data_IF_460676531074
#
_entry.id   IF_460676531074
#
_cell.length_a   1.000
_cell.length_b   1.000
_cell.length_c   1.000
_cell.angle_alpha   90.00
_cell.angle_beta   90.00
_cell.angle_gamma   90.00
#
_symmetry.space_group_name_H-M   'P 1'
#
loop_
_entity.id
_entity.type
_entity.pdbx_description
1 polymer ?
#
# COMPACT_ATOMS: atom_id res chain seq x y z
N UNK A 1 -32.28 28.40 24.18
CA UNK A 1 -30.64 29.21 24.22
C UNK A 1 -29.43 28.16 23.34
N UNK A 2 -29.53 28.45 22.07
CA UNK A 2 -28.30 27.67 20.82
C UNK A 2 -26.64 27.49 21.65
N UNK A 3 -26.70 25.82 21.39
CA UNK A 3 -25.63 25.36 21.52
C UNK A 3 -25.16 25.29 20.55
N UNK A 4 -24.17 25.92 19.70
CA UNK A 4 -23.36 25.78 18.40
C UNK A 4 -22.31 24.95 19.07
N UNK A 5 -22.21 23.64 18.39
CA UNK A 5 -21.27 22.65 17.88
C UNK A 5 -20.18 22.87 17.19
N UNK A 6 -19.08 23.53 17.42
CA UNK A 6 -18.09 23.77 16.74
C UNK A 6 -17.78 22.34 16.24
N UNK A 7 -17.95 22.46 14.97
CA UNK A 7 -16.87 21.01 14.31
C UNK A 7 -15.81 21.53 13.55
N UNK A 8 -14.69 21.56 14.55
CA UNK A 8 -13.12 21.54 13.86
C UNK A 8 -12.60 20.53 12.82
N UNK A 9 -12.68 20.49 12.26
CA UNK A 9 -12.13 19.65 10.60
C UNK A 9 -10.41 20.18 10.72
N UNK A 10 -9.84 19.63 11.03
CA UNK A 10 -8.57 18.81 10.99
C UNK A 10 -8.51 18.95 9.55
N UNK A 11 -8.06 20.84 8.64
CA UNK A 11 -7.74 20.75 7.57
C UNK A 11 -6.19 20.45 7.68
N UNK A 12 -5.18 18.65 7.59
CA UNK A 12 -4.36 18.45 6.90
C UNK A 12 -4.01 19.45 5.24
N UNK A 13 -3.59 20.50 5.23
CA UNK A 13 -3.26 20.90 3.99
C UNK A 13 -2.19 20.58 3.49
N UNK A 14 -1.74 19.21 2.80
CA UNK A 14 -0.45 18.68 2.35
C UNK A 14 -0.44 19.85 1.30
N UNK A 15 0.88 19.96 1.21
CA UNK A 15 2.10 20.93 0.29
C UNK A 15 1.84 20.16 -0.82
N UNK A 16 1.63 20.42 -1.86
CA UNK A 16 1.46 19.57 -3.66
C UNK A 16 2.72 19.10 -3.67
N UNK A 17 3.73 19.80 -3.52
CA UNK A 17 5.04 19.69 -4.24
C UNK A 17 6.14 18.95 -2.77
N UNK A 18 5.75 18.65 -2.13
CA UNK A 18 6.63 17.69 -0.93
C UNK A 18 6.38 16.32 -1.09
N UNK A 19 5.25 15.42 -1.24
CA UNK A 19 5.36 14.42 -1.60
C UNK A 19 6.82 13.50 -1.77
N UNK A 20 7.13 12.72 -0.70
CA UNK A 20 8.46 11.99 -0.75
C UNK A 20 8.05 10.87 -1.14
N UNK A 21 8.61 10.59 -2.75
CA UNK A 21 7.88 9.72 -3.33
C UNK A 21 8.97 8.35 -2.84
N UNK A 22 8.48 7.13 -2.52
CA UNK A 22 8.66 6.08 -1.60
C UNK A 22 9.45 5.49 -2.47
N UNK A 23 10.76 5.01 -2.17
CA UNK A 23 11.89 4.41 -3.36
C UNK A 23 11.44 2.95 -3.74
N UNK A 24 11.54 2.63 -5.22
CA UNK A 24 10.97 1.63 -5.70
C UNK A 24 11.64 0.03 -5.02
N UNK A 25 10.64 -0.19 -4.77
CA UNK A 25 11.23 -2.25 -3.90
C UNK A 25 11.34 -2.99 -5.03
N UNK A 26 12.09 -3.33 -4.88
CA UNK A 26 12.84 -5.16 -5.67
C UNK A 26 12.01 -5.94 -4.70
N UNK A 27 11.50 -7.06 -5.44
CA UNK A 27 10.32 -7.80 -5.58
C UNK A 27 10.10 -9.00 -6.21
N UNK A 28 11.12 -10.55 -5.75
CA UNK A 28 11.29 -11.48 -6.28
C UNK A 28 10.06 -11.75 -6.66
N UNK A 29 9.09 -11.96 -7.11
CA UNK A 29 7.78 -12.99 -7.49
C UNK A 29 7.96 -14.32 -7.06
N UNK A 30 6.83 -15.10 -6.73
CA UNK A 30 6.74 -16.45 -6.75
C UNK A 30 6.79 -17.31 -7.80
N UNK A 31 6.83 -16.61 -9.12
CA UNK A 31 6.63 -16.65 -10.68
C UNK A 31 7.76 -17.22 -11.16
N UNK A 32 9.10 -16.49 -10.29
CA UNK A 32 10.44 -16.58 -10.75
C UNK A 32 10.96 -15.34 -11.48
N UNK A 33 10.70 -14.14 -11.74
CA UNK A 33 11.27 -13.21 -12.44
C UNK A 33 11.22 -12.10 -11.13
N UNK A 34 11.81 -10.73 -11.58
CA UNK A 34 12.10 -9.63 -10.20
C UNK A 34 11.43 -9.01 -10.91
N UNK A 35 10.82 -7.32 -9.77
CA UNK A 35 9.88 -6.43 -10.46
C UNK A 35 10.59 -5.64 -9.35
N UNK A 36 10.52 -4.01 -10.01
CA UNK A 36 10.52 -2.93 -9.03
C UNK A 36 9.62 -2.08 -9.12
N UNK A 37 8.67 -2.48 -7.50
CA UNK A 37 7.42 -1.65 -7.53
C UNK A 37 7.33 -0.71 -6.87
N UNK A 38 6.18 0.20 -7.01
CA UNK A 38 6.13 1.56 -5.37
C UNK A 38 5.22 0.94 -4.72
N UNK A 39 5.58 1.03 -3.62
CA UNK A 39 5.42 0.83 -2.39
C UNK A 39 3.57 1.27 -2.12
N UNK A 40 3.17 2.51 -2.50
CA UNK A 40 2.55 3.15 -2.21
C UNK A 40 1.47 3.07 -3.50
N UNK A 41 1.63 2.64 -4.77
CA UNK A 41 0.37 1.83 -5.38
C UNK A 41 -0.16 0.50 -5.09
N UNK A 42 -1.30 0.78 -5.07
CA UNK A 42 -2.53 -0.65 -4.14
C UNK A 42 -1.77 -1.49 -4.82
N UNK A 43 -1.79 -1.73 -6.56
CA UNK A 43 -1.35 -3.16 -6.87
C UNK A 43 -0.12 -3.58 -6.52
N UNK A 44 0.71 -2.54 -6.76
CA UNK A 44 2.32 -2.44 -6.22
C UNK A 44 2.10 -3.63 -4.51
N UNK A 45 1.31 -2.67 -3.79
CA UNK A 45 1.59 -2.89 -2.37
C UNK A 45 1.02 -4.22 -2.62
N UNK A 46 0.11 -5.24 -2.92
CA UNK A 46 -0.32 -6.59 -2.95
C UNK A 46 0.60 -7.18 -3.27
N UNK A 47 1.46 -7.08 -4.79
CA UNK A 47 2.69 -7.65 -5.20
C UNK A 47 3.38 -7.54 -4.28
N UNK A 48 3.82 -6.69 -3.50
CA UNK A 48 5.12 -6.72 -2.70
C UNK A 48 4.58 -7.66 -1.37
N UNK A 49 3.58 -7.45 -1.16
CA UNK A 49 2.90 -8.60 0.47
C UNK A 49 2.76 -10.00 -0.01
N UNK A 50 2.55 -10.27 -1.06
CA UNK A 50 1.49 -11.63 -1.73
C UNK A 50 2.98 -12.45 -2.73
N UNK A 51 4.03 -11.54 -3.04
CA UNK A 51 4.41 -12.21 -4.53
C UNK A 51 3.83 -12.84 -5.87
N UNK A 52 2.61 -12.89 -5.50
CA UNK A 52 1.94 -13.48 -6.78
C UNK A 52 0.36 -12.37 -6.93
N UNK A 53 0.30 -11.94 -8.28
CA UNK A 53 -0.89 -11.38 -8.23
C UNK A 53 -1.96 -12.59 -9.16
N UNK A 54 -3.70 -12.67 -8.87
CA UNK A 54 -4.10 -12.91 -9.49
C UNK A 54 -4.14 -14.69 -9.35
N UNK A 55 -3.41 -15.57 -8.71
CA UNK A 55 -3.05 -16.90 -8.37
C UNK A 55 -3.75 -17.42 -8.87
N UNK A 56 -5.04 -17.56 -8.87
CA UNK A 56 -6.01 -18.84 -10.12
C UNK A 56 -5.64 -18.26 -11.72
N UNK A 57 -5.59 -17.20 -11.99
CA UNK A 57 -5.56 -17.07 -13.53
C UNK A 57 -3.71 -16.73 -13.61
N UNK A 58 -2.95 -16.63 -12.43
CA UNK A 58 -1.78 -17.16 -12.94
C UNK A 58 -1.21 -18.38 -13.28
N UNK A 59 -1.95 -19.16 -12.39
CA UNK A 59 -1.98 -20.79 -12.07
C UNK A 59 -2.46 -21.30 -13.90
N UNK A 60 -3.50 -21.17 -14.09
CA UNK A 60 -4.18 -21.07 -15.12
C UNK A 60 -2.66 -20.78 -16.41
N UNK A 61 -2.80 -19.36 -16.54
CA UNK A 61 -1.81 -18.90 -17.77
C UNK A 61 -0.77 -19.92 -17.52
N UNK A 62 -0.20 -20.28 -16.75
CA UNK A 62 1.28 -21.25 -16.49
C UNK A 62 0.75 -22.71 -17.31
N UNK A 63 -0.02 -22.79 -17.50
CA UNK A 63 -0.78 -24.22 -18.08
C UNK A 63 -0.99 -23.93 -19.54
N UNK A 64 -1.28 -22.74 -20.14
CA UNK A 64 -2.11 -22.95 -21.06
C UNK A 64 -0.56 -21.92 -22.21
N UNK A 65 -0.29 -21.65 -21.79
CA UNK A 65 1.62 -20.81 -22.34
C UNK A 65 2.46 -21.37 -22.55
N UNK A 66 2.93 -22.20 -23.24
CA UNK A 66 4.51 -22.73 -23.62
C UNK A 66 5.74 -21.97 -24.14
N UNK A 67 6.71 -22.16 -24.02
CA UNK A 67 7.88 -21.53 -24.56
C UNK A 67 7.32 -21.95 -26.59
N UNK A 68 8.23 -21.04 -26.32
CA UNK A 68 7.92 -20.17 -28.19
C UNK A 68 6.28 -19.79 -28.67
N UNK A 69 5.97 -19.72 -27.91
CA UNK A 69 4.65 -19.25 -28.15
C UNK A 69 4.30 -17.51 -28.42
N UNK A 70 3.46 -17.38 -28.68
CA UNK A 70 3.28 -15.19 -29.05
C UNK A 70 1.89 -15.51 -28.21
N UNK A 71 2.64 -14.33 -27.41
CA UNK A 71 1.15 -13.74 -25.86
C UNK A 71 1.36 -12.31 -25.99
N UNK A 72 -0.05 -11.94 -25.71
CA UNK A 72 -0.52 -9.89 -25.62
C UNK A 72 -0.93 -9.80 -24.64
N UNK A 73 -0.49 -8.82 -23.90
CA UNK A 73 -0.93 -7.95 -22.83
C UNK A 73 -1.43 -6.71 -22.98
N UNK A 74 -2.58 -6.62 -23.13
CA UNK A 74 -3.64 -5.54 -23.26
C UNK A 74 -3.91 -4.77 -21.78
N UNK A 75 -3.14 -3.32 -21.42
CA UNK A 75 -3.11 -2.76 -20.22
C UNK A 75 -2.29 -3.41 -19.33
N UNK A 76 -0.54 -3.23 -19.64
CA UNK A 76 0.53 -3.79 -18.76
C UNK A 76 0.72 -3.15 -17.68
N UNK A 77 0.05 -2.17 -17.04
CA UNK A 77 0.31 -1.61 -15.99
C UNK A 77 1.79 -1.69 -15.41
N UNK A 78 2.48 -1.82 -14.12
CA UNK A 78 3.47 -2.49 -14.22
C UNK A 78 4.71 -3.42 -15.03
N UNK A 79 3.81 -4.10 -15.47
CA UNK A 79 4.46 -5.48 -16.12
C UNK A 79 4.06 -6.61 -15.60
N UNK A 80 3.78 -7.04 -14.80
CA UNK A 80 3.36 -7.99 -14.18
C UNK A 80 3.03 -9.29 -15.15
N UNK A 81 1.98 -9.54 -15.19
CA UNK A 81 1.68 -9.66 -16.67
C UNK A 81 2.81 -10.23 -17.94
N UNK A 82 3.01 -9.39 -18.28
CA UNK A 82 4.18 -9.08 -19.23
C UNK A 82 5.44 -9.32 -19.40
N UNK A 83 6.05 -9.72 -17.59
CA UNK A 83 7.11 -10.29 -17.21
C UNK A 83 7.10 -11.35 -16.96
N UNK A 84 5.65 -12.05 -17.25
CA UNK A 84 5.06 -13.43 -16.43
C UNK A 84 4.78 -14.44 -17.72
N UNK A 85 4.47 -13.51 -18.51
CA UNK A 85 4.05 -14.29 -20.01
C UNK A 85 5.66 -14.34 -20.85
N UNK A 86 6.36 -13.20 -20.80
CA UNK A 86 7.94 -13.21 -21.34
C UNK A 86 8.63 -14.36 -20.60
N UNK A 87 8.66 -14.87 -19.03
CA UNK A 87 9.45 -15.49 -18.43
C UNK A 87 8.67 -17.15 -18.94
N UNK A 88 7.76 -17.24 -18.83
CA UNK A 88 6.90 -18.91 -19.64
C UNK A 88 7.07 -19.04 -21.09
N UNK A 89 7.28 -17.95 -21.84
CA UNK A 89 7.70 -18.17 -23.40
C UNK A 89 8.74 -18.16 -23.97
N UNK A 90 9.64 -17.93 -22.87
CA UNK A 90 11.24 -17.82 -22.89
C UNK A 90 11.62 -17.44 -24.47
N UNK A 91 12.70 -17.54 -24.39
CA UNK A 91 13.73 -16.34 -26.00
C UNK A 91 12.82 -17.02 -27.17
N UNK A 92 12.80 -17.76 -27.42
CA UNK A 92 12.40 -18.51 -28.82
C UNK A 92 10.51 -17.99 -28.98
N UNK A 93 9.83 -17.50 -27.65
CA UNK A 93 8.56 -16.72 -27.84
C UNK A 93 8.81 -15.45 -27.95
N UNK A 94 7.84 -14.67 -28.42
CA UNK A 94 7.28 -13.02 -28.09
C UNK A 94 6.21 -12.69 -27.06
N UNK A 95 6.38 -11.85 -26.62
CA UNK A 95 5.26 -10.84 -25.46
C UNK A 95 5.15 -9.53 -26.43
N UNK A 96 4.21 -9.26 -26.96
CA UNK A 96 3.71 -8.13 -27.45
C UNK A 96 2.41 -7.38 -26.10
N UNK A 97 2.89 -6.09 -25.61
CA UNK A 97 2.49 -5.46 -24.07
C UNK A 97 1.85 -4.16 -24.58
N UNK A 98 0.79 -3.64 -24.12
CA UNK A 98 0.58 -2.20 -24.90
C UNK A 98 -0.42 -1.55 -23.42
N UNK A 99 -0.21 -0.37 -23.58
CA UNK A 99 -0.79 0.32 -22.54
C UNK A 99 -0.82 2.24 -22.87
N UNK A 100 -1.82 2.74 -22.84
CA UNK A 100 -1.99 3.67 -22.46
C UNK A 100 -1.10 4.70 -22.15
N UNK A 101 -1.35 4.56 -20.52
CA UNK A 101 -0.17 5.24 -19.80
C UNK A 101 1.67 5.19 -19.86
N UNK A 102 1.78 6.15 -20.41
CA UNK A 102 3.39 6.12 -20.74
C UNK A 102 4.09 5.87 -19.37
N UNK A 103 3.73 6.13 -18.39
CA UNK A 103 4.45 6.08 -17.16
C UNK A 103 4.26 4.39 -16.46
N UNK A 104 3.36 3.85 -16.79
CA UNK A 104 3.25 2.17 -16.74
C UNK A 104 3.70 1.59 -17.56
N UNK A 105 4.22 2.54 -19.00
CA UNK A 105 5.11 1.28 -20.10
C UNK A 105 6.32 1.68 -19.67
N UNK A 106 6.59 2.58 -19.06
CA UNK A 106 7.79 2.97 -18.76
C UNK A 106 8.40 2.02 -17.59
N UNK A 107 7.68 1.90 -16.61
CA UNK A 107 7.41 0.71 -15.56
C UNK A 107 7.81 -0.94 -15.88
N UNK A 108 6.92 -1.22 -16.70
CA UNK A 108 7.00 -2.38 -17.69
C UNK A 108 8.13 -2.51 -18.32
N UNK A 109 8.96 -1.72 -19.00
CA UNK A 109 9.91 -1.55 -19.85
C UNK A 109 11.23 -1.65 -18.73
N UNK A 110 10.98 -1.38 -17.57
CA UNK A 110 12.17 -1.50 -16.05
C UNK A 110 12.47 -2.71 -15.95
N UNK A 111 11.31 -3.04 -15.73
CA UNK A 111 10.98 -4.32 -15.07
C UNK A 111 11.18 -5.91 -16.34
N UNK A 112 10.68 -5.59 -17.54
CA UNK A 112 11.89 -6.55 -18.40
C UNK A 112 12.98 -6.05 -18.24
N UNK A 113 14.00 -5.21 -18.58
CA UNK A 113 15.06 -5.24 -18.91
C UNK A 113 15.55 -5.26 -17.31
N UNK A 114 14.98 -5.43 -16.35
CA UNK A 114 15.64 -6.18 -14.75
C UNK A 114 15.99 -7.64 -15.38
N UNK A 115 14.72 -8.09 -15.76
CA UNK A 115 14.93 -9.82 -16.06
C UNK A 115 15.63 -9.93 -17.50
N UNK A 116 16.20 -8.73 -18.44
CA UNK A 116 17.03 -9.34 -19.80
C UNK A 116 15.85 -10.03 -20.24
N UNK A 117 14.66 -9.68 -20.60
CA UNK A 117 13.91 -10.80 -21.53
C UNK A 117 13.81 -9.47 -22.54
N UNK A 118 14.47 -9.64 -23.34
CA UNK A 118 14.42 -8.78 -24.77
C UNK A 118 13.43 -9.22 -25.74
N UNK A 119 12.63 -10.92 -25.28
CA UNK A 119 11.88 -10.75 -26.29
C UNK A 119 10.63 -10.52 -26.37
N UNK A 120 9.97 -10.14 -25.22
CA UNK A 120 9.00 -9.05 -24.51
C UNK A 120 9.52 -7.32 -24.96
N UNK A 121 8.37 -7.08 -25.78
CA UNK A 121 8.21 -5.24 -26.26
C UNK A 121 6.96 -4.61 -25.54
N UNK A 122 7.25 -3.50 -25.06
CA UNK A 122 6.02 -2.68 -24.37
C UNK A 122 5.55 -1.47 -25.23
N UNK A 123 4.50 -0.90 -26.07
CA UNK A 123 4.01 -0.19 -26.84
C UNK A 123 3.12 1.02 -26.40
N UNK A 124 3.81 2.39 -26.31
CA UNK A 124 2.34 3.08 -25.55
C UNK A 124 1.87 3.40 -26.96
N UNK A 125 0.77 3.00 -26.32
CA UNK A 125 -0.33 3.05 -27.19
C UNK A 125 -2.20 2.81 -26.83
N UNK A 126 -3.30 3.21 -26.70
CA UNK A 126 -4.98 2.47 -26.32
C UNK A 126 -4.99 1.63 -27.45
N UNK A 127 -5.55 0.38 -27.29
CA UNK A 127 -5.60 -0.30 -28.07
C UNK A 127 -7.29 0.23 -27.58
N UNK A 128 -7.56 0.12 -29.68
CA UNK A 128 -9.16 0.50 -30.00
C UNK A 128 -9.77 0.12 -31.52
N UNK A 129 -10.89 -0.20 -31.48
CA UNK A 129 -11.91 -0.12 -32.69
C UNK A 129 -10.76 0.84 -33.92
N UNK A 130 -10.27 1.81 -33.69
CA UNK A 130 -10.14 2.52 -34.80
C UNK A 130 -8.39 3.28 -34.77
N UNK A 131 -7.74 3.33 -35.63
CA UNK A 131 -6.44 4.46 -35.52
C UNK A 131 -6.52 5.50 -35.38
N UNK A 132 -5.86 6.64 -34.53
CA UNK A 132 -5.94 7.66 -34.12
C UNK A 132 -5.42 8.00 -32.83
N UNK A 133 -6.09 9.21 -31.94
CA UNK A 133 -5.90 9.54 -30.83
C UNK A 133 -7.28 9.36 -30.10
N UNK A 134 -7.09 9.15 -28.56
CA UNK A 134 -7.73 8.94 -27.86
C UNK A 134 -7.65 10.26 -26.30
N UNK A 135 -8.25 10.52 -25.73
CA UNK A 135 -8.52 11.04 -24.73
C UNK A 135 -7.90 9.54 -23.44
N UNK A 136 -7.16 10.15 -22.32
CA UNK A 136 -6.92 8.95 -21.33
C UNK A 136 -6.65 10.00 -19.97
N UNK A 137 -7.65 9.30 -19.14
CA UNK A 137 -7.61 10.08 -17.74
C UNK A 137 -7.25 9.05 -17.11
N UNK A 138 -5.85 9.56 -16.80
CA UNK A 138 -4.47 8.73 -15.59
C UNK A 138 -5.24 9.39 -14.42
N UNK A 139 -4.91 7.83 -13.14
CA UNK A 139 -5.88 7.71 -11.92
C UNK A 139 -4.64 8.21 -11.05
N UNK A 140 -4.80 8.47 -9.86
CA UNK A 140 -4.06 9.15 -8.86
C UNK A 140 -2.80 8.18 -8.96
N UNK A 141 -1.82 8.69 -7.60
CA UNK A 141 -0.63 7.76 -7.83
C UNK A 141 -0.90 6.52 -7.03
N UNK A 142 -1.49 6.79 -6.35
CA UNK A 142 -1.84 5.11 -5.18
C UNK A 142 -3.00 4.45 -5.92
N UNK A 143 -3.33 4.85 -7.07
CA UNK A 143 -4.35 3.32 -7.77
C UNK A 143 -4.10 3.46 -9.05
N UNK A 144 -3.18 3.71 -9.49
CA UNK A 144 -2.69 4.10 -11.28
C UNK A 144 -3.10 3.05 -11.81
N UNK A 145 -3.34 1.46 -11.86
CA UNK A 145 -3.72 0.99 -12.22
C UNK A 145 -5.47 1.30 -12.82
N UNK A 146 -6.14 1.73 -12.03
CA UNK A 146 -7.49 2.42 -12.45
C UNK A 146 -7.81 3.48 -13.83
N UNK A 147 -5.92 3.49 -14.22
CA UNK A 147 -6.46 4.56 -15.37
C UNK A 147 -7.17 4.38 -16.70
N UNK A 148 -8.27 5.52 -17.02
CA UNK A 148 -8.91 4.60 -18.10
C UNK A 148 -9.54 5.73 -19.56
N UNK A 149 -9.48 5.37 -20.79
CA UNK A 149 -10.08 6.03 -21.68
C UNK A 149 -11.58 6.90 -21.58
N UNK A 150 -12.45 6.13 -20.08
CA UNK A 150 -13.53 6.25 -19.95
C UNK A 150 -13.37 7.87 -19.04
N UNK A 151 -14.20 8.56 -18.75
CA UNK A 151 -13.90 9.51 -17.61
C UNK A 151 -14.48 9.14 -16.70
N UNK A 152 -13.14 7.95 -15.12
CA UNK A 152 -13.29 8.17 -14.42
C UNK A 152 -13.37 9.09 -13.16
N UNK A 153 -14.17 8.88 -12.17
CA UNK A 153 -14.25 10.44 -11.20
C UNK A 153 -13.21 10.27 -10.58
N UNK A 154 -12.05 9.97 -10.09
CA UNK A 154 -11.02 10.51 -9.53
C UNK A 154 -9.87 10.51 -10.00
N UNK A 155 -9.63 11.43 -11.30
CA UNK A 155 -8.43 11.43 -12.13
C UNK A 155 -7.48 12.23 -11.86
N UNK A 156 -6.39 12.03 -12.16
CA UNK A 156 -4.91 13.45 -11.72
C UNK A 156 -4.97 14.36 -12.79
N UNK A 157 -5.21 13.33 -14.22
CA UNK A 157 -4.73 14.09 -15.38
C UNK A 157 -5.61 13.69 -16.56
N UNK A 158 -5.64 14.57 -17.27
CA UNK A 158 -6.28 14.31 -18.79
C UNK A 158 -4.82 14.12 -19.60
N UNK A 159 -4.61 13.07 -20.32
CA UNK A 159 -3.54 13.37 -21.26
C UNK A 159 -4.16 12.51 -22.70
N UNK A 160 -3.73 13.19 -24.21
CA UNK A 160 -3.93 12.56 -25.19
C UNK A 160 -2.79 11.29 -25.47
N UNK A 161 -2.99 10.04 -26.23
CA UNK A 161 -2.40 9.17 -26.27
C UNK A 161 -2.88 8.81 -27.61
N UNK A 162 -1.60 8.62 -28.75
CA UNK A 162 -2.26 7.48 -29.68
C UNK A 162 -2.91 6.57 -29.51
N UNK A 163 -3.97 6.04 -30.35
CA UNK A 163 -4.84 4.95 -30.56
C UNK A 163 -4.93 4.11 -31.58
N UNK A 164 -5.06 2.49 -31.76
CA UNK A 164 -4.94 1.62 -32.68
C UNK A 164 -5.15 0.41 -32.33
N UNK A 165 -5.54 -0.08 -34.07
CA UNK A 165 -6.10 -2.25 -33.93
C UNK A 165 -5.39 -2.58 -33.71
N UNK A 166 -5.39 -3.35 -32.41
CA UNK A 166 -4.72 -4.89 -32.33
C UNK A 166 -4.21 -5.69 -33.68
N UNK A 167 -4.92 -5.78 -34.26
CA UNK A 167 -4.99 -6.14 -35.42
C UNK A 167 -3.73 -5.65 -36.15
N UNK A 168 -4.07 -4.24 -36.08
CA UNK A 168 -3.15 -3.42 -37.73
C UNK A 168 -1.17 -3.73 -36.67
N UNK A 169 -1.06 -4.04 -35.38
CA UNK A 169 -0.16 -4.01 -34.73
C UNK A 169 0.68 -5.46 -34.83
N UNK A 170 -0.15 -6.37 -34.74
CA UNK A 170 -0.26 -7.69 -34.87
C UNK A 170 0.40 -8.20 -36.64
N UNK A 171 -0.37 -7.52 -37.54
CA UNK A 171 -0.03 -7.91 -38.93
C UNK A 171 1.11 -6.93 -39.53
N UNK A 172 1.56 -5.83 -39.03
CA UNK A 172 2.71 -4.95 -38.76
C UNK A 172 4.02 -5.65 -37.99
N UNK A 173 3.72 -6.83 -37.94
CA UNK A 173 4.86 -7.94 -37.26
C UNK A 173 4.73 -9.04 -37.82
N UNK A 174 3.79 -9.28 -38.78
CA UNK A 174 4.06 -10.79 -39.35
C UNK A 174 3.36 -11.65 -38.37
N UNK A 175 2.54 -11.62 -37.75
CA UNK A 175 1.98 -12.07 -36.04
C UNK A 175 0.99 -12.70 -37.26
N UNK A 176 0.74 -14.25 -36.95
CA UNK A 176 -0.50 -15.28 -37.24
C UNK A 176 -1.11 -16.19 -36.73
N UNK A 177 -0.17 -16.08 -35.37
CA UNK A 177 -1.31 -16.64 -34.53
C UNK A 177 -0.96 -16.15 -32.90
N UNK A 178 -1.73 -16.08 -31.97
CA UNK A 178 -1.65 -15.93 -30.52
C UNK A 178 -1.87 -16.96 -29.77
N UNK A 179 -1.03 -17.40 -29.00
CA UNK A 179 -1.43 -18.08 -28.15
C UNK A 179 -2.57 -17.90 -26.95
N UNK A 180 -2.20 -16.74 -26.38
CA UNK A 180 -3.09 -15.94 -25.32
C UNK A 180 -3.35 -14.71 -25.53
N UNK A 181 -4.34 -14.11 -25.27
CA UNK A 181 -4.41 -12.59 -25.50
C UNK A 181 -5.37 -12.15 -24.06
N UNK A 182 -4.38 -11.31 -23.18
CA UNK A 182 -5.02 -10.72 -21.97
C UNK A 182 -5.35 -9.18 -22.19
N UNK A 183 -6.63 -8.78 -21.40
CA UNK A 183 -7.14 -7.74 -21.44
C UNK A 183 -8.05 -7.61 -20.13
N UNK A 184 -6.75 -6.10 -20.02
CA UNK A 184 -7.34 -5.65 -18.43
C UNK A 184 -7.30 -4.27 -18.90
N UNK A 185 -8.19 -3.35 -19.58
CA UNK A 185 -7.96 -2.12 -20.17
C UNK A 185 -8.99 -0.81 -19.13
N UNK A 186 -9.48 -1.55 -18.17
CA UNK A 186 -10.38 -0.85 -17.67
C UNK A 186 -11.73 0.27 -18.20
N UNK A 187 -12.05 -0.65 -18.95
CA UNK A 187 -13.41 -0.35 -19.53
C UNK A 187 -13.60 -0.23 -21.08
N UNK A 188 -12.49 -0.43 -21.75
CA UNK A 188 -12.19 -0.72 -23.28
C UNK A 188 -12.18 -2.14 -23.75
N UNK A 189 -12.48 -3.19 -23.05
CA UNK A 189 -12.51 -4.64 -23.89
C UNK A 189 -13.33 -4.42 -24.99
N UNK A 190 -14.82 -3.84 -25.07
CA UNK A 190 -15.31 -3.99 -26.17
C UNK A 190 -14.77 -3.01 -27.64
N UNK A 191 -13.63 -2.04 -27.45
CA UNK A 191 -13.16 -1.62 -28.17
C UNK A 191 -12.06 -2.26 -28.90
N UNK A 192 -11.48 -2.91 -27.58
CA UNK A 192 -9.85 -3.82 -27.84
C UNK A 192 -10.43 -5.13 -28.58
N UNK A 193 -11.09 -6.01 -28.60
CA UNK A 193 -12.27 -7.42 -29.38
C UNK A 193 -12.69 -6.48 -30.33
N UNK A 194 -13.15 -5.32 -30.72
CA UNK A 194 -13.46 -4.70 -31.88
C UNK A 194 -12.87 -4.60 -33.08
N UNK A 195 -11.05 -4.51 -31.79
CA UNK A 195 -10.31 -3.76 -33.24
C UNK A 195 -9.25 -5.34 -33.12
N UNK A 196 -9.88 -6.13 -32.96
CA UNK A 196 -8.89 -7.79 -33.07
C UNK A 196 -9.41 -8.21 -34.90
N UNK A 197 -9.88 -8.13 -35.47
CA UNK A 197 -10.44 -8.68 -36.65
C UNK A 197 -10.56 -10.04 -37.30
N UNK A 198 -9.90 -10.35 -38.22
CA UNK A 198 -9.44 -11.13 -37.91
C UNK A 198 -9.12 -12.59 -37.11
N UNK A 199 -7.59 -11.91 -36.26
CA UNK A 199 -7.45 -12.52 -35.27
C UNK A 199 -8.36 -13.36 -34.26
N UNK A 200 -9.85 -12.55 -34.32
CA UNK A 200 -10.64 -13.30 -33.94
C UNK A 200 -11.68 -13.99 -34.43
N UNK A 201 -12.22 -13.51 -35.87
CA UNK A 201 -13.34 -14.59 -36.80
C UNK A 201 -12.33 -16.05 -37.31
N UNK A 202 -11.23 -15.93 -37.66
CA UNK A 202 -10.18 -17.20 -38.37
C UNK A 202 -9.78 -17.76 -36.95
N UNK A 203 -9.89 -17.40 -36.04
CA UNK A 203 -9.15 -18.16 -34.65
C UNK A 203 -8.22 -18.51 -34.41
N UNK A 204 -7.42 -17.24 -35.11
CA UNK A 204 -5.84 -17.32 -34.58
C UNK A 204 -5.21 -16.92 -33.39
N UNK A 205 -6.22 -16.76 -32.40
CA UNK A 205 -5.94 -15.96 -30.92
C UNK A 205 -6.53 -17.47 -30.15
N UNK A 206 -5.92 -18.52 -29.67
CA UNK A 206 -6.20 -19.51 -29.03
C UNK A 206 -6.99 -19.21 -27.69
N UNK A 207 -6.44 -18.43 -26.85
CA UNK A 207 -7.36 -17.83 -25.58
C UNK A 207 -7.53 -16.30 -25.41
N UNK A 208 -8.42 -15.65 -24.51
CA UNK A 208 -8.62 -14.86 -24.13
C UNK A 208 -9.02 -14.40 -22.92
N UNK A 209 -7.90 -14.21 -21.82
CA UNK A 209 -8.38 -13.95 -20.57
C UNK A 209 -8.79 -12.96 -20.59
N UNK A 210 -9.79 -12.32 -20.03
CA UNK A 210 -10.38 -10.58 -19.93
C UNK A 210 -10.65 -10.89 -18.45
N UNK A 211 -10.52 -9.55 -17.88
CA UNK A 211 -11.32 -9.17 -16.75
C UNK A 211 -12.17 -8.10 -17.22
N UNK A 212 -13.34 -8.37 -16.59
CA UNK A 212 -14.95 -7.50 -16.61
C UNK A 212 -15.43 -7.05 -15.22
N UNK A 213 -15.34 -5.69 -15.58
CA UNK A 213 -16.35 -5.12 -14.38
C UNK A 213 -16.69 -4.22 -15.12
N UNK A 214 -18.64 -4.25 -14.50
CA UNK A 214 -19.60 -3.46 -15.21
C UNK A 214 -19.38 -2.41 -15.17
N UNK A 215 -19.13 -1.62 -14.14
CA UNK A 215 -18.90 -0.27 -13.27
C UNK A 215 -17.83 0.65 -14.22
N UNK A 216 -16.86 0.06 -14.67
CA UNK A 216 -15.84 0.87 -15.65
C UNK A 216 -16.62 0.58 -17.04
N UNK A 217 -16.99 -0.65 -17.55
CA UNK A 217 -17.61 -1.12 -18.81
C UNK A 217 -18.72 0.19 -18.84
N UNK A 218 -19.79 0.61 -17.76
CA UNK A 218 -20.78 1.26 -18.20
C UNK A 218 -20.17 2.93 -18.60
N UNK A 219 -19.38 3.33 -18.21
CA UNK A 219 -18.24 4.53 -18.56
C UNK A 219 -18.11 4.55 -19.74
N UNK A 220 -17.72 2.98 -20.46
CA UNK A 220 -17.81 3.21 -21.62
C UNK A 220 -18.98 3.39 -22.73
N UNK A 221 -20.12 3.47 -22.14
CA UNK A 221 -21.24 3.10 -22.68
C UNK A 221 -21.12 1.30 -23.07
N UNK A 222 -20.55 0.88 -22.57
CA UNK A 222 -21.09 -0.61 -22.64
C UNK A 222 -21.10 -1.42 -21.47
N UNK A 223 -21.16 -2.81 -21.87
CA UNK A 223 -21.41 -3.69 -20.60
C UNK A 223 -20.61 -5.47 -20.82
N UNK A 224 -21.31 -6.22 -19.99
CA UNK A 224 -20.37 -7.26 -20.10
C UNK A 224 -20.70 -8.05 -21.02
N UNK A 225 -22.21 -7.97 -21.31
CA UNK A 225 -22.87 -8.92 -22.31
C UNK A 225 -22.78 -8.44 -23.54
N UNK A 226 -22.74 -7.08 -23.86
CA UNK A 226 -21.97 -6.74 -25.42
C UNK A 226 -20.55 -7.12 -25.36
N UNK A 227 -19.44 -7.25 -24.72
CA UNK A 227 -18.53 -8.23 -25.14
C UNK A 227 -18.56 -9.37 -24.87
N UNK A 228 -19.22 -9.79 -24.12
CA UNK A 228 -19.78 -11.71 -24.26
C UNK A 228 -19.98 -11.85 -25.71
N UNK A 229 -20.88 -10.97 -25.92
CA UNK A 229 -21.48 -11.12 -27.66
C UNK A 229 -20.66 -11.40 -28.45
N UNK A 230 -19.49 -10.43 -28.25
CA UNK A 230 -18.54 -10.42 -29.41
C UNK A 230 -17.65 -11.74 -29.60
N UNK A 231 -17.17 -12.38 -28.58
CA UNK A 231 -16.16 -13.21 -28.36
C UNK A 231 -17.44 -14.86 -28.42
N UNK A 232 -18.72 -14.66 -27.89
CA UNK A 232 -19.75 -15.97 -28.67
C UNK A 232 -19.99 -15.84 -30.01
N UNK A 233 -20.35 -14.72 -30.71
CA UNK A 233 -20.93 -14.71 -32.36
C UNK A 233 -19.28 -15.36 -33.02
N UNK A 234 -18.17 -15.01 -32.38
CA UNK A 234 -17.05 -15.88 -32.97
C UNK A 234 -16.95 -16.98 -32.56
N UNK A 235 -17.69 -18.05 -31.76
CA UNK A 235 -17.45 -19.02 -30.97
C UNK A 235 -16.60 -19.64 -29.92
N UNK A 236 -16.47 -18.61 -29.31
CA UNK A 236 -15.33 -18.84 -28.18
C UNK A 236 -16.06 -18.80 -27.17
N UNK A 237 -15.71 -20.00 -26.27
CA UNK A 237 -16.63 -20.60 -25.32
C UNK A 237 -15.58 -19.68 -23.56
N UNK A 238 -16.65 -19.72 -23.02
CA UNK A 238 -16.09 -18.87 -21.39
C UNK A 238 -16.35 -19.98 -20.30
N UNK A 239 -14.98 -19.88 -19.98
CA UNK A 239 -14.43 -20.17 -18.01
C UNK A 239 -14.11 -19.08 -17.63
N UNK A 240 -14.87 -19.83 -15.92
CA UNK A 240 -14.93 -18.88 -14.81
C UNK A 240 -14.30 -19.93 -13.67
N UNK A 241 -13.82 -18.81 -12.73
CA UNK A 241 -12.82 -19.65 -11.50
C UNK A 241 -13.72 -19.63 -10.60
N UNK A 242 -13.93 -20.70 -9.81
CA UNK A 242 -14.57 -21.17 -8.86
C UNK A 242 -13.65 -21.73 -7.74
N UNK A 243 -13.47 -20.72 -6.15
CA UNK A 243 -13.06 -21.36 -5.46
C UNK A 243 -12.95 -22.91 -5.13
N UNK A 244 -13.97 -23.70 -4.95
CA UNK A 244 -14.12 -25.02 -4.94
C UNK A 244 -13.87 -25.46 -5.97
N UNK A 245 -14.26 -25.47 -7.02
CA UNK A 245 -13.93 -26.26 -8.35
C UNK A 245 -12.72 -26.11 -9.17
N UNK A 246 -12.04 -24.79 -9.21
CA UNK A 246 -11.32 -24.37 -10.35
C UNK A 246 -12.04 -24.01 -11.20
N UNK A 247 -11.03 -24.05 -12.21
CA UNK A 247 -11.98 -23.36 -13.88
C UNK A 247 -13.03 -24.14 -14.13
N UNK A 248 -14.40 -23.54 -14.37
CA UNK A 248 -15.52 -24.43 -15.24
C UNK A 248 -16.14 -23.44 -16.30
N UNK A 249 -16.69 -24.22 -16.82
CA UNK A 249 -17.45 -23.99 -18.15
C UNK A 249 -18.19 -23.18 -17.71
N UNK A 250 -18.57 -21.63 -18.22
CA UNK A 250 -19.43 -20.83 -17.74
C UNK A 250 -20.56 -20.43 -19.02
N UNK A 251 -21.52 -21.02 -18.55
CA UNK A 251 -22.66 -20.67 -19.73
C UNK A 251 -23.19 -19.42 -19.52
N UNK A 252 -23.37 -18.99 -18.66
CA UNK A 252 -23.16 -17.27 -18.56
C UNK A 252 -22.08 -15.97 -18.22
N UNK A 253 -21.53 -15.18 -18.47
CA UNK A 253 -20.65 -14.08 -18.42
C UNK A 253 -21.51 -12.88 -17.71
N UNK A 254 -21.16 -12.67 -16.52
CA UNK A 254 -21.89 -12.01 -15.65
C UNK A 254 -20.89 -11.08 -14.70
N UNK A 255 -21.18 -9.86 -14.95
CA UNK A 255 -19.85 -9.38 -13.66
C UNK A 255 -20.53 -9.71 -12.29
N UNK A 256 -19.80 -10.02 -11.94
CA UNK A 256 -20.12 -9.95 -10.21
C UNK A 256 -19.05 -9.00 -9.21
N UNK A 257 -18.82 -7.95 -9.86
CA UNK A 257 -17.65 -7.27 -9.70
C UNK A 257 -16.34 -7.23 -10.50
N UNK A 258 -15.50 -7.13 -9.83
CA UNK A 258 -14.17 -7.40 -10.60
C UNK A 258 -14.12 -8.99 -10.87
N UNK A 259 -14.69 -9.68 -11.90
CA UNK A 259 -14.06 -10.74 -12.04
C UNK A 259 -13.53 -11.36 -13.95
N UNK A 260 -12.46 -12.05 -13.65
CA UNK A 260 -12.01 -12.75 -15.05
C UNK A 260 -12.89 -13.94 -15.35
N UNK A 261 -13.00 -14.04 -16.53
CA UNK A 261 -13.48 -15.03 -17.39
C UNK A 261 -12.08 -15.32 -18.39
N UNK A 262 -11.97 -16.99 -18.86
CA UNK A 262 -11.03 -17.44 -19.98
C UNK A 262 -11.85 -17.70 -20.99
N UNK A 263 -12.09 -17.11 -22.40
CA UNK A 263 -12.61 -17.58 -23.54
C UNK A 263 -11.63 -18.27 -24.62
N UNK A 264 -12.40 -19.54 -24.84
CA UNK A 264 -11.83 -20.35 -25.52
C UNK A 264 -12.18 -20.82 -27.14
N UNK A 265 -10.98 -20.36 -27.83
CA UNK A 265 -11.30 -20.63 -29.50
C UNK A 265 -11.76 -21.85 -29.89
N UNK A 266 -12.67 -21.79 -30.93
CA UNK A 266 -13.12 -22.72 -31.36
C UNK A 266 -11.69 -24.21 -31.99
N UNK A 267 -10.64 -23.09 -32.44
CA UNK A 267 -9.04 -24.15 -32.70
C UNK A 267 -8.67 -25.35 -31.65
N UNK A 268 -9.09 -24.66 -30.64
CA UNK A 268 -8.43 -25.58 -29.14
C UNK A 268 -8.90 -26.20 -28.20
N UNK A 269 -10.32 -25.86 -28.23
CA UNK A 269 -11.42 -26.28 -27.27
C UNK A 269 -11.03 -28.24 -26.95
N UNK A 270 -11.25 -28.76 -27.83
CA UNK A 270 -10.91 -30.83 -27.75
C UNK A 270 -9.19 -30.77 -27.09
N UNK A 271 -8.56 -29.62 -26.96
CA UNK A 271 -7.09 -29.68 -26.72
C UNK A 271 -6.90 -29.12 -25.31
N UNK A 272 -7.69 -28.49 -24.62
CA UNK A 272 -7.75 -28.00 -23.40
C UNK A 272 -7.28 -28.79 -22.21
N UNK A 273 -6.17 -28.70 -21.21
CA UNK A 273 -5.38 -29.34 -20.41
C UNK A 273 -6.69 -29.37 -19.11
N UNK A 274 -6.93 -30.32 -18.93
CA UNK A 274 -7.77 -30.45 -17.29
C UNK A 274 -7.35 -29.46 -16.32
N UNK A 275 -8.35 -28.57 -16.20
CA UNK A 275 -8.21 -27.64 -15.17
C UNK A 275 -8.36 -28.11 -13.50
N UNK A 276 -7.28 -29.34 -13.34
CA UNK A 276 -7.40 -29.55 -11.93
C UNK A 276 -6.54 -29.11 -11.04
N UNK A 277 -6.48 -28.71 -9.73
CA UNK A 277 -6.42 -28.38 -8.50
C UNK A 277 -4.80 -28.58 -7.94
N UNK A 278 -4.17 -29.11 -9.01
CA UNK A 278 -2.95 -29.95 -8.06
C UNK A 278 -1.82 -29.58 -7.99
N UNK A 279 -1.76 -28.60 -9.16
CA UNK A 279 -0.21 -27.49 -9.03
C UNK A 279 -0.10 -26.47 -8.24
N UNK A 280 -1.05 -26.09 -7.73
CA UNK A 280 -1.37 -24.54 -6.50
C UNK A 280 -0.96 -25.47 -4.87
N UNK A 281 -0.82 -26.67 -4.65
CA UNK A 281 0.04 -27.17 -3.61
C UNK A 281 1.13 -26.96 -3.74
N UNK A 282 1.69 -27.11 -4.70
CA UNK A 282 3.29 -26.88 -4.49
C UNK A 282 3.83 -25.70 -4.67
N UNK A 283 3.86 -24.27 -5.22
CA UNK A 283 3.53 -23.27 -5.22
C UNK A 283 3.13 -22.45 -4.13
N UNK A 284 1.80 -23.07 -3.32
CA UNK A 284 1.07 -22.49 -2.36
C UNK A 284 2.16 -23.24 -0.82
N UNK A 285 2.09 -24.66 -1.23
CA UNK A 285 3.63 -24.86 0.05
C UNK A 285 4.64 -24.39 0.22
N UNK A 286 5.68 -23.42 -0.63
CA UNK A 286 7.09 -23.33 -1.15
C UNK A 286 6.60 -21.85 -0.66
N UNK A 287 5.60 -20.88 -1.07
CA UNK A 287 5.16 -19.61 -0.72
C UNK A 287 4.78 -20.15 1.13
N UNK A 288 4.07 -20.61 1.34
CA UNK A 288 3.70 -20.68 3.05
C UNK A 288 4.74 -21.12 4.05
N UNK A 289 6.14 -21.78 3.13
CA UNK A 289 7.07 -21.97 3.66
C UNK A 289 7.64 -20.96 4.39
N UNK A 290 7.76 -19.95 3.29
CA UNK A 290 8.29 -18.70 3.02
C UNK A 290 8.08 -18.32 4.21
N UNK A 291 6.22 -17.80 4.33
CA UNK A 291 5.78 -16.94 4.63
C UNK A 291 5.48 -17.35 6.59
N UNK A 292 6.03 -18.82 6.72
CA UNK A 292 5.98 -19.63 8.11
C UNK A 292 7.60 -19.17 8.50
N UNK A 293 8.87 -19.46 7.90
CA UNK A 293 9.68 -18.23 8.40
C UNK A 293 10.13 -17.13 9.07
N UNK A 294 9.20 -16.47 7.65
CA UNK A 294 9.23 -14.91 8.31
C UNK A 294 8.09 -14.46 9.24
N UNK A 295 7.20 -15.42 9.30
CA UNK A 295 6.22 -15.17 10.74
C UNK A 295 6.80 -15.67 12.08
N UNK A 296 8.05 -16.92 11.77
CA UNK A 296 8.97 -17.22 13.05
C UNK A 296 9.56 -16.29 13.41
N UNK A 297 10.09 -15.34 12.40
CA UNK A 297 11.14 -14.43 12.76
C UNK A 297 10.68 -13.47 12.75
N UNK A 298 10.08 -12.73 12.77
CA UNK A 298 9.12 -11.83 13.44
C UNK A 298 8.41 -11.86 14.98
N UNK A 299 8.05 -13.18 15.38
CA UNK A 299 7.65 -13.83 16.34
C UNK A 299 8.68 -13.59 17.32
N UNK A 300 9.88 -14.04 17.00
CA UNK A 300 10.74 -13.73 17.85
C UNK A 300 11.27 -12.41 18.07
N UNK A 301 11.53 -11.19 16.79
CA UNK A 301 12.06 -10.04 17.14
C UNK A 301 10.51 -9.41 17.99
N UNK A 302 9.15 -9.68 18.13
CA UNK A 302 8.31 -9.22 19.09
C UNK A 302 8.57 -9.46 20.30
N UNK A 303 8.79 -10.85 20.60
CA UNK A 303 9.23 -11.50 22.06
C UNK A 303 10.71 -10.31 22.38
N UNK A 304 11.41 -10.57 22.15
CA UNK A 304 13.18 -9.75 22.03
C UNK A 304 12.74 -8.37 22.34
N UNK A 305 11.97 -7.43 21.97
CA UNK A 305 11.20 -6.40 21.84
C UNK A 305 10.37 -6.26 23.62
N UNK A 306 9.44 -7.14 23.41
CA UNK A 306 8.65 -7.18 24.68
C UNK A 306 9.61 -7.46 25.79
N UNK A 307 10.49 -8.81 25.81
CA UNK A 307 11.85 -8.20 27.02
C UNK A 307 12.20 -6.70 27.19
N UNK A 308 12.67 -6.04 26.09
CA UNK A 308 13.50 -5.07 26.31
C UNK A 308 12.51 -3.82 27.21
N UNK A 309 10.79 -3.73 26.99
CA UNK A 309 9.74 -3.18 27.26
C UNK A 309 10.15 -3.75 28.93
N UNK A 310 9.60 -4.64 29.11
CA UNK A 310 9.59 -5.21 30.16
C UNK A 310 10.98 -4.68 31.51
N UNK A 311 12.25 -4.55 30.52
CA UNK A 311 13.27 -4.24 31.72
C UNK A 311 13.20 -2.86 31.42
N UNK A 312 13.28 -2.03 30.45
CA UNK A 312 12.24 -0.43 30.85
C UNK A 312 11.54 -0.40 31.82
N UNK A 313 10.35 -1.21 31.41
CA UNK A 313 9.29 -1.16 32.81
C UNK A 313 9.84 -0.89 34.51
N UNK A 314 10.77 -2.34 34.63
CA UNK A 314 11.38 -2.03 36.00
C UNK A 314 11.99 -1.45 36.25
N UNK A 315 13.06 -0.67 35.36
CA UNK A 315 13.99 0.28 35.67
C UNK A 315 12.90 1.76 36.12
N UNK A 316 12.34 2.24 35.29
CA UNK A 316 11.18 3.22 35.25
C UNK A 316 10.20 3.37 36.83
N UNK A 317 10.30 1.84 36.99
CA UNK A 317 9.41 1.74 38.29
C UNK A 317 10.54 1.70 39.46
N UNK A 318 11.76 1.40 39.70
CA UNK A 318 12.83 1.43 40.30
C UNK A 318 13.60 3.40 40.58
N UNK A 319 13.24 3.80 39.30
CA UNK A 319 13.66 5.54 39.36
C UNK A 319 12.56 6.15 40.41
N UNK A 320 11.25 5.43 40.03
CA UNK A 320 9.70 6.15 40.33
C UNK A 320 10.19 5.89 42.01
N UNK A 321 10.37 4.73 42.53
CA UNK A 321 10.57 4.35 44.25
C UNK A 321 11.67 5.30 44.70
N UNK A 322 12.81 5.31 43.65
CA UNK A 322 13.94 6.01 44.92
C UNK A 322 13.48 7.75 44.44
N UNK A 323 13.14 8.65 43.24
CA UNK A 323 12.44 9.65 42.83
C UNK A 323 11.76 9.82 44.45
N UNK A 324 10.56 9.46 45.03
CA UNK A 324 9.78 9.24 46.34
C UNK A 324 10.49 9.12 47.42
N UNK A 325 11.73 8.76 47.35
CA UNK A 325 12.44 8.64 49.08
C UNK A 325 12.95 9.05 48.65
N UNK A 326 13.51 10.40 47.52
CA UNK A 326 14.41 11.10 47.90
C UNK A 326 13.58 12.71 47.99
N UNK A 327 12.47 12.79 47.79
CA UNK A 327 10.91 13.45 47.74
C UNK A 327 10.63 13.71 49.40
N UNK A 328 10.68 12.66 50.00
CA UNK A 328 10.67 12.01 51.63
C UNK A 328 11.60 12.50 52.60
N UNK A 329 13.03 12.73 51.98
CA UNK A 329 13.98 13.12 52.60
C UNK A 329 14.29 14.82 52.60
N UNK A 330 13.82 15.33 51.40
CA UNK A 330 13.96 16.63 50.89
C UNK A 330 12.71 16.93 51.58
N UNK A 331 11.65 16.35 51.96
CA UNK A 331 10.41 16.92 52.79
C UNK A 331 11.11 17.09 54.32
N UNK A 332 11.79 16.16 55.08
CA UNK A 332 12.35 15.61 56.36
C UNK A 332 13.39 17.00 56.34
N UNK A 333 13.96 17.02 55.10
CA UNK A 333 15.17 18.54 55.42
C UNK A 333 14.73 19.58 55.62
N UNK A 334 13.68 19.50 55.18
CA UNK A 334 13.13 20.95 54.94
C UNK A 334 11.95 21.03 56.42
N UNK A 335 11.51 20.07 56.79
CA UNK A 335 11.30 20.37 58.47
C UNK A 335 11.96 20.81 59.14
N UNK A 336 13.47 19.98 59.37
CA UNK A 336 14.22 20.11 60.25
C UNK A 336 14.74 21.88 59.95
N UNK A 337 14.98 22.14 58.82
CA UNK A 337 15.36 23.13 58.38
C UNK A 337 14.25 24.61 59.30
N UNK A 338 12.73 24.45 58.84
CA UNK A 338 12.08 25.13 59.64
C UNK A 338 12.20 25.18 61.08
N UNK A 339 12.65 23.65 61.81
CA UNK A 339 12.61 23.77 62.98
C UNK A 339 13.91 24.71 63.42
N UNK A 340 14.71 24.88 63.09
CA UNK A 340 16.01 25.18 62.99
C UNK A 340 15.73 26.85 63.01
N UNK A 341 15.33 27.13 62.25
CA UNK A 341 14.95 28.49 61.79
C UNK A 341 14.15 29.44 62.97
N UNK A 342 13.39 28.20 63.36
CA UNK A 342 11.96 28.74 64.95
C UNK A 342 12.95 28.64 65.69
N UNK A 343 13.93 27.90 66.51
CA UNK A 343 15.04 27.78 67.32
C UNK A 343 15.62 29.10 67.80
N UNK A 344 16.08 29.11 66.46
CA UNK A 344 16.64 30.82 66.00
C UNK A 344 16.22 31.79 66.67
N UNK A 345 14.35 32.04 65.87
CA UNK A 345 13.97 33.00 66.08
C UNK A 345 13.53 33.43 67.81
N UNK A 346 13.51 32.00 68.48
CA UNK A 346 12.72 31.68 69.87
C UNK A 346 14.15 32.43 70.55
N UNK A 347 15.16 32.04 70.09
CA UNK A 347 16.85 32.17 70.63
C UNK A 347 16.54 34.03 70.29
N UNK A 348 16.73 33.84 69.52
CA UNK A 348 16.65 35.90 69.17
C UNK A 348 15.94 37.00 70.36
N UNK A 349 14.43 36.11 70.35
CA UNK A 349 13.69 36.87 71.32
C UNK A 349 13.78 36.57 72.72
N UNK A 350 14.24 35.76 73.08
CA UNK A 350 14.91 35.69 74.37
C UNK A 350 16.25 36.40 74.78
N UNK A 351 16.83 36.76 73.85
CA UNK A 351 17.84 37.45 74.24
C UNK A 351 17.47 39.04 74.05
N UNK A 352 16.49 39.21 73.12
CA UNK A 352 15.63 40.71 72.82
C UNK A 352 15.50 40.89 74.57
N UNK A 353 14.38 39.35 75.24
CA UNK A 353 13.58 40.75 76.23
C UNK A 353 14.60 40.15 77.18
N UNK A 354 15.87 39.33 77.52
CA UNK A 354 16.95 39.69 78.36
C UNK A 354 17.41 41.40 78.43
N UNK A 355 17.65 41.24 77.34
CA UNK A 355 18.21 42.92 76.94
C UNK A 355 17.20 44.08 77.32
N UNK A 356 15.87 43.87 76.79
CA UNK A 356 14.85 44.46 77.42
C UNK A 356 14.73 44.39 78.83
N UNK A 357 14.72 43.14 79.34
CA UNK A 357 14.20 43.60 80.95
C UNK A 357 16.17 44.10 82.01
N UNK A 358 16.88 43.96 81.16
CA UNK A 358 18.46 44.51 82.09
C UNK A 358 18.00 46.12 82.07
N UNK A 359 17.68 46.70 80.59
CA UNK A 359 17.23 48.15 80.21
C UNK A 359 16.12 48.66 81.33
N UNK A 360 15.12 47.82 81.40
CA UNK A 360 14.18 48.35 82.38
C UNK A 360 14.54 48.47 83.65
N UNK A 361 15.61 47.10 84.16
CA UNK A 361 15.97 46.91 85.43
C UNK A 361 16.86 48.50 85.99
N UNK A 362 17.75 48.68 84.62
CA UNK A 362 18.58 50.05 84.63
C UNK A 362 17.97 51.30 84.76
N UNK A 363 17.19 51.40 83.93
CA UNK A 363 16.31 52.61 83.69
C UNK A 363 15.62 52.24 85.96
N UNK A 364 15.15 51.02 86.27
CA UNK A 364 14.57 51.12 87.43
C UNK A 364 15.53 51.30 88.53
N UNK A 365 16.69 50.87 88.27
CA UNK A 365 18.33 51.51 89.16
C UNK A 365 18.78 53.35 89.25
N UNK A 366 18.64 53.57 88.28
CA UNK A 366 18.57 55.38 87.92
C UNK A 366 17.83 55.86 88.85
N UNK A 367 16.42 55.63 88.58
CA UNK A 367 15.72 56.50 89.41
C UNK A 367 15.58 56.21 90.85
N UNK A 368 15.88 55.10 91.83
CA UNK A 368 16.07 54.84 92.69
C UNK A 368 17.70 55.15 93.40
N UNK A 369 18.18 55.43 92.26
CA UNK A 369 19.99 56.74 93.00
C UNK A 369 19.30 57.76 93.07
N UNK A 370 18.62 58.28 91.75
CA UNK A 370 18.17 59.43 91.52
C UNK A 370 17.20 60.05 92.80
N UNK A 371 15.95 59.49 92.97
CA UNK A 371 15.63 59.30 94.42
C UNK A 371 16.38 59.10 95.48
N UNK A 372 17.45 58.59 95.50
CA UNK A 372 18.41 58.44 96.92
C UNK A 372 19.36 59.45 96.54
N UNK A 373 19.65 60.36 95.75
CA UNK A 373 20.53 61.56 95.62
C UNK A 373 20.21 63.00 95.57
N UNK A 374 18.50 62.61 95.32
CA UNK A 374 17.32 63.93 95.78
C UNK A 374 17.34 64.62 97.19
N UNK A 375 17.43 63.18 98.38
CA UNK A 375 17.03 63.06 99.17
C UNK A 375 18.61 63.83 100.17
N UNK A 376 19.48 63.69 99.40
CA UNK A 376 20.89 63.95 100.33
C UNK A 376 21.46 65.50 100.16
N UNK A 377 20.24 66.13 99.33
CA UNK A 377 20.72 67.87 99.41
C UNK A 377 19.85 68.53 100.19
N UNK A 378 19.46 68.20 100.80
CA UNK A 378 18.51 69.03 101.64
C UNK A 378 18.59 68.72 103.58
N UNK A 379 19.91 68.46 104.04
CA UNK A 379 20.58 68.88 105.04
C UNK A 379 21.71 69.26 105.17
#
# INVERSE_FOLDING_TARGET
MNLLIASGQLEVKSDPQNRSVSPLQPVKTLLGFDLLLNPSDYFSYLLIRDGIFEAPESDLVSRLVRQGDTCIDAGSHVGYYTCFLAHLVGESGRVYAFDANPEACDAAKRNLSLNGMTWAEVTNIALSDHEGSLSFHVSSDEQTGLSSVGLIPNFKKTIHVPCGRLETSLDNRGINHVRLLKIDVEGSEEMVLSGLGRFLTDHLTDFILVELYDERLQVMNTNTEKVRQILRKAGYLAWTYESTSGWLMADEVQSRGDCNYLFVSPSVQETLPPFSLAPILTHTLAAWRRESEILQTRERETEELRHEVDALQQETQQLREETHRLQQEALRLQERLLAIETSLGWRALNVYRKFRDELVSEKTLRRKLYDFFAGWTHR
#
